data_IF_052160564067
#
_entry.id   IF_052160564067
#
_cell.length_a   1.000
_cell.length_b   1.000
_cell.length_c   1.000
_cell.angle_alpha   90.00
_cell.angle_beta   90.00
_cell.angle_gamma   90.00
#
_symmetry.space_group_name_H-M   'P 1'
#
loop_
_entity.id
_entity.type
_entity.pdbx_description
1 polymer ?
#
# COMPACT_ATOMS: atom_id res chain seq x y z
N UNK A 1 -37.30 15.92 -8.22
CA UNK A 1 -36.72 16.53 -7.34
C UNK A 1 -35.21 15.96 -7.03
N UNK A 2 -33.93 16.75 -6.81
CA UNK A 2 -32.67 17.09 -6.54
C UNK A 2 -32.43 16.02 -5.94
N UNK A 3 -31.52 14.91 -5.52
CA UNK A 3 -31.01 13.93 -5.00
C UNK A 3 -29.43 14.81 -4.44
N UNK A 4 -29.40 15.26 -3.26
CA UNK A 4 -27.70 15.46 -2.79
C UNK A 4 -27.62 15.38 -1.92
N UNK A 5 -27.32 14.69 -1.00
CA UNK A 5 -26.73 14.68 0.42
C UNK A 5 -25.20 13.35 0.09
N UNK A 6 -24.71 13.99 0.62
CA UNK A 6 -23.47 14.02 1.51
C UNK A 6 -24.19 12.61 2.46
N UNK A 7 -22.77 11.70 2.86
CA UNK A 7 -22.81 10.84 4.09
C UNK A 7 -23.08 8.99 3.37
N UNK A 8 -21.82 8.98 2.38
CA UNK A 8 -21.56 7.56 2.59
C UNK A 8 -20.81 7.27 3.28
N UNK A 9 -20.62 7.88 5.18
CA UNK A 9 -20.00 8.04 6.29
C UNK A 9 -20.43 6.28 6.69
N UNK A 10 -19.92 5.26 6.25
CA UNK A 10 -20.08 4.07 6.55
C UNK A 10 -18.96 3.42 7.18
N UNK A 11 -18.72 3.77 8.52
CA UNK A 11 -17.92 3.75 9.32
C UNK A 11 -16.76 1.90 9.61
N UNK A 12 -16.16 1.20 9.11
CA UNK A 12 -15.84 0.40 9.94
C UNK A 12 -14.00 -0.02 9.85
N UNK A 13 -13.22 0.23 9.40
CA UNK A 13 -11.61 0.51 9.58
C UNK A 13 -11.57 1.39 9.66
N UNK A 14 -10.45 2.93 10.62
CA UNK A 14 -10.76 4.63 10.33
C UNK A 14 -9.22 4.44 9.48
N UNK A 15 -9.23 4.23 8.35
CA UNK A 15 -8.70 4.53 7.22
C UNK A 15 -8.44 6.11 6.61
N UNK A 16 -7.45 6.55 7.45
CA UNK A 16 -7.37 8.21 6.93
C UNK A 16 -7.01 8.04 5.39
N UNK A 17 -7.84 9.25 4.71
CA UNK A 17 -7.83 9.87 3.58
C UNK A 17 -6.54 11.12 3.23
N UNK A 18 -5.83 11.05 1.74
CA UNK A 18 -5.43 12.20 1.47
C UNK A 18 -5.97 13.21 1.87
N UNK A 19 -4.83 14.19 2.36
CA UNK A 19 -4.73 15.58 2.62
C UNK A 19 -4.76 16.62 1.99
N UNK A 20 -4.58 16.35 0.51
CA UNK A 20 -5.01 17.25 -0.10
C UNK A 20 -6.53 17.37 -0.63
N UNK A 21 -6.93 18.76 -0.76
CA UNK A 21 -8.36 18.79 -1.02
C UNK A 21 -8.69 18.28 -2.40
N UNK A 22 -10.30 17.37 -2.01
CA UNK A 22 -10.42 16.42 -2.44
C UNK A 22 -10.55 15.42 -3.30
N UNK A 23 -9.24 14.88 -2.70
CA UNK A 23 -9.05 13.46 -2.57
C UNK A 23 -9.51 12.80 -2.04
N UNK A 24 -10.25 12.05 -2.34
CA UNK A 24 -10.94 10.97 -1.81
C UNK A 24 -9.86 9.23 -1.66
N UNK A 25 -8.51 9.51 -1.93
CA UNK A 25 -7.94 8.29 -2.11
C UNK A 25 -7.20 8.60 -0.22
N UNK A 26 -6.72 7.06 -0.12
CA UNK A 26 -6.51 6.73 0.94
C UNK A 26 -4.69 7.37 1.04
N UNK A 27 -4.58 7.56 2.53
CA UNK A 27 -3.42 8.13 2.72
C UNK A 27 -2.46 6.98 3.34
N UNK A 28 -1.38 6.77 2.85
CA UNK A 28 -0.38 5.76 2.75
C UNK A 28 1.05 6.04 2.84
N UNK A 29 1.44 7.36 2.62
CA UNK A 29 2.51 8.27 2.71
C UNK A 29 2.11 9.60 3.76
N UNK A 30 3.53 9.28 4.76
CA UNK A 30 3.38 10.40 5.44
C UNK A 30 4.59 10.60 6.53
N UNK A 31 4.47 11.34 7.33
CA UNK A 31 5.81 11.94 8.13
C UNK A 31 6.12 10.11 9.02
N UNK A 32 7.48 9.83 8.90
CA UNK A 32 8.20 8.81 9.35
C UNK A 32 7.64 8.91 10.98
N UNK A 33 8.72 9.98 11.36
CA UNK A 33 9.23 10.21 13.05
C UNK A 33 7.82 10.24 13.61
N UNK A 34 6.55 10.96 13.01
CA UNK A 34 5.64 10.68 13.67
C UNK A 34 4.12 9.57 13.61
N UNK A 35 4.75 8.67 12.59
CA UNK A 35 4.07 7.44 11.95
C UNK A 35 2.67 7.73 11.84
N UNK A 36 2.42 8.77 10.90
CA UNK A 36 1.06 9.62 10.86
C UNK A 36 1.08 9.40 9.00
N UNK A 37 -0.06 8.54 8.21
CA UNK A 37 -0.12 8.99 6.86
C UNK A 37 -1.12 10.21 6.64
N UNK A 38 -0.62 10.86 6.22
CA UNK A 38 -1.16 11.81 5.70
C UNK A 38 -1.44 11.97 4.23
N UNK A 39 -1.09 11.02 3.25
CA UNK A 39 -1.02 11.42 1.72
C UNK A 39 -1.35 10.33 1.08
N UNK A 40 -1.93 10.49 -0.38
CA UNK A 40 -1.70 9.57 -1.30
C UNK A 40 -0.33 9.12 -1.98
N UNK A 41 0.05 8.02 -2.66
CA UNK A 41 0.85 8.10 -3.66
C UNK A 41 1.36 9.29 -4.45
N UNK A 42 0.27 9.97 -4.78
CA UNK A 42 -0.11 11.15 -6.14
C UNK A 42 0.00 12.22 -5.34
N UNK A 43 -0.14 12.43 -4.01
CA UNK A 43 -0.19 13.90 -3.17
C UNK A 43 0.95 13.76 -2.22
N UNK A 44 2.52 13.06 -2.33
CA UNK A 44 3.58 13.23 -1.45
C UNK A 44 3.98 14.50 -1.88
N UNK A 45 4.04 15.36 -0.73
CA UNK A 45 5.13 16.61 -1.20
C UNK A 45 6.28 16.69 -1.67
N UNK A 46 6.35 17.07 -2.45
CA UNK A 46 8.19 17.25 -2.97
C UNK A 46 9.11 17.63 -1.18
N UNK A 47 8.42 18.62 -0.94
CA UNK A 47 9.30 19.48 0.15
C UNK A 47 8.36 19.13 0.93
N UNK A 48 8.76 18.36 2.21
CA UNK A 48 7.71 18.60 3.49
C UNK A 48 7.93 19.74 4.31
N UNK A 49 7.02 19.75 5.03
CA UNK A 49 7.20 20.67 5.95
C UNK A 49 7.73 19.93 7.06
N UNK A 50 8.23 21.10 8.21
CA UNK A 50 8.99 20.97 9.39
C UNK A 50 10.65 19.82 9.23
N UNK A 51 11.30 19.92 8.16
CA UNK A 51 12.04 18.80 7.91
C UNK A 51 11.72 17.43 7.82
N UNK A 52 9.90 17.40 8.14
CA UNK A 52 9.51 15.79 7.91
C UNK A 52 10.15 14.87 6.86
N UNK A 53 10.76 13.94 7.62
CA UNK A 53 10.76 12.77 6.43
C UNK A 53 9.54 12.04 5.67
N UNK A 54 9.25 12.11 4.47
CA UNK A 54 8.16 11.40 3.94
C UNK A 54 7.93 9.70 3.34
N UNK A 55 7.41 8.62 4.26
CA UNK A 55 7.22 7.67 4.18
C UNK A 55 6.48 6.53 3.96
N UNK A 56 6.55 5.82 2.76
CA UNK A 56 5.46 5.12 3.24
C UNK A 56 5.37 4.08 4.52
N UNK A 57 3.92 4.26 4.98
CA UNK A 57 3.43 3.94 6.57
C UNK A 57 2.74 2.79 6.46
N UNK A 58 1.93 2.71 5.51
CA UNK A 58 0.93 1.77 5.55
C UNK A 58 0.98 0.35 4.82
N UNK A 59 1.16 -0.68 5.14
CA UNK A 59 0.85 -2.34 4.68
C UNK A 59 2.57 -2.67 4.84
N UNK A 60 2.60 -3.79 4.33
CA UNK A 60 3.66 -4.46 4.03
C UNK A 60 4.68 -3.87 3.51
N UNK A 61 6.30 -4.21 3.83
CA UNK A 61 7.68 -3.16 3.66
C UNK A 61 8.45 -4.18 2.97
N UNK A 62 9.23 -3.61 2.11
CA UNK A 62 10.46 -4.27 1.56
C UNK A 62 11.07 -5.05 2.77
N UNK A 63 11.50 -6.39 2.62
CA UNK A 63 11.95 -7.16 4.10
C UNK A 63 13.73 -7.21 3.59
N UNK A 64 14.39 -5.69 2.96
CA UNK A 64 15.62 -5.63 2.64
C UNK A 64 16.16 -5.23 4.12
N UNK A 65 17.47 -5.50 4.75
CA UNK A 65 17.90 -5.61 5.67
C UNK A 65 18.35 -4.36 6.22
N UNK A 66 18.58 -3.34 5.59
CA UNK A 66 18.34 -1.68 5.41
C UNK A 66 17.33 -1.04 6.32
N UNK A 67 16.39 -1.58 5.62
CA UNK A 67 15.10 -1.31 6.64
C UNK A 67 14.11 -0.13 5.62
N UNK A 68 14.58 -0.66 4.19
CA UNK A 68 13.49 -0.03 2.92
C UNK A 68 11.95 0.05 3.38
N UNK A 69 11.53 1.15 3.28
CA UNK A 69 10.29 1.37 3.28
C UNK A 69 8.99 1.73 2.06
N UNK A 70 9.87 1.27 0.86
CA UNK A 70 8.92 0.96 -0.32
C UNK A 70 8.20 -0.05 -0.06
N UNK A 71 6.70 -0.02 -0.59
CA UNK A 71 6.54 -1.30 -0.57
C UNK A 71 6.92 -2.16 -1.43
N UNK A 72 6.84 -3.62 -1.36
CA UNK A 72 7.05 -4.57 -1.93
C UNK A 72 6.53 -4.97 -2.96
N UNK A 73 6.62 -5.33 -4.39
CA UNK A 73 6.44 -6.00 -5.73
C UNK A 73 6.30 -7.00 -6.14
N UNK A 74 8.28 -7.33 -5.81
CA UNK A 74 8.72 -8.77 -6.19
C UNK A 74 8.48 -9.77 -5.38
N UNK A 75 8.37 -10.84 -5.53
CA UNK A 75 8.91 -12.31 -5.20
C UNK A 75 9.58 -13.46 -5.94
N UNK A 76 9.90 -14.31 -5.15
CA UNK A 76 10.37 -15.57 -6.24
C UNK A 76 9.91 -16.01 -7.50
N UNK A 77 8.34 -16.33 -6.71
CA UNK A 77 7.21 -16.90 -7.94
C UNK A 77 5.73 -15.59 -7.81
N UNK A 78 5.33 -16.22 -8.85
CA UNK A 78 3.53 -16.28 -9.13
C UNK A 78 2.89 -16.41 -7.35
N UNK A 79 3.04 -17.77 -7.13
CA UNK A 79 2.64 -17.73 -5.80
C UNK A 79 3.04 -17.67 -4.75
N UNK A 80 4.00 -16.98 -4.34
CA UNK A 80 4.57 -16.14 -3.03
C UNK A 80 4.30 -14.52 -3.54
N UNK A 81 3.93 -14.40 -2.08
CA UNK A 81 3.42 -13.06 -1.70
C UNK A 81 4.92 -11.91 -1.90
N UNK A 82 4.72 -10.50 -2.47
CA UNK A 82 5.90 -9.89 -2.75
C UNK A 82 6.51 -9.71 -1.68
N UNK A 83 7.62 -9.96 -1.55
CA UNK A 83 9.18 -9.31 0.15
C UNK A 83 9.55 -8.28 -0.36
N UNK A 84 10.27 -8.52 -1.53
CA UNK A 84 11.11 -6.81 -2.00
C UNK A 84 10.12 -5.83 -3.03
N UNK A 85 11.28 -4.66 -3.10
CA UNK A 85 10.70 -3.81 -3.97
C UNK A 85 11.63 -3.53 -5.18
N UNK A 86 11.34 -3.21 -6.35
CA UNK A 86 11.65 -2.88 -7.59
C UNK A 86 13.34 -2.71 -7.66
N UNK A 87 13.86 -1.97 -6.45
CA UNK A 87 15.11 -2.16 -6.09
C UNK A 87 16.38 -3.09 -5.81
N UNK A 88 15.42 -4.10 -4.97
CA UNK A 88 16.06 -5.08 -3.70
C UNK A 88 15.48 -6.33 -4.26
N UNK A 89 14.88 -6.18 -5.31
CA UNK A 89 14.34 -7.84 -5.81
C UNK A 89 15.92 -7.97 -7.05
N UNK A 90 16.13 -9.83 -6.50
CA UNK A 90 17.01 -10.61 -7.23
C UNK A 90 16.30 -9.81 -8.99
N UNK A 91 17.48 -10.21 -9.96
CA UNK A 91 17.06 -10.17 -11.25
C UNK A 91 16.17 -11.06 -11.74
N UNK A 92 15.85 -12.29 -11.53
CA UNK A 92 14.97 -13.27 -11.79
C UNK A 92 13.50 -12.62 -11.09
N UNK A 93 12.93 -12.69 -9.84
CA UNK A 93 12.01 -12.16 -9.37
C UNK A 93 11.26 -11.61 -10.45
N UNK A 94 9.89 -11.86 -10.14
CA UNK A 94 8.70 -11.50 -11.03
C UNK A 94 7.75 -10.51 -10.13
N UNK A 95 7.11 -9.65 -10.89
CA UNK A 95 6.11 -8.87 -9.95
C UNK A 95 5.02 -9.88 -9.70
N UNK A 96 4.58 -9.44 -8.10
CA UNK A 96 3.60 -10.39 -7.55
C UNK A 96 2.58 -9.59 -6.90
N UNK A 97 2.43 -8.18 -7.11
CA UNK A 97 1.15 -7.33 -6.62
C UNK A 97 -0.30 -7.72 -7.00
N UNK A 98 0.07 -8.24 -8.69
CA UNK A 98 -1.68 -8.73 -9.01
C UNK A 98 -1.47 -10.00 -9.30
N UNK A 99 -0.37 -11.27 -9.21
CA UNK A 99 -0.67 -12.29 -9.48
C UNK A 99 -2.03 -12.80 -9.01
N UNK A 100 -3.07 -12.92 -9.44
CA UNK A 100 -4.13 -13.86 -8.70
C UNK A 100 -3.70 -14.94 -7.99
N UNK A 101 -3.22 -15.01 -6.87
CA UNK A 101 -3.60 -16.46 -6.13
C UNK A 101 -4.88 -16.93 -6.48
N UNK A 102 -4.51 -18.10 -7.84
CA UNK A 102 -6.15 -18.89 -7.37
C UNK A 102 -5.72 -19.91 -6.92
N UNK A 103 -6.21 -19.73 -5.52
CA UNK A 103 -6.75 -20.63 -4.91
C UNK A 103 -7.15 -21.89 -5.33
N UNK A 104 -6.64 -22.47 -6.14
CA UNK A 104 -6.92 -23.71 -6.62
C UNK A 104 -7.52 -24.53 -5.35
N UNK A 105 -8.94 -24.49 -4.69
CA UNK A 105 -9.19 -25.65 -3.93
C UNK A 105 -9.29 -26.88 -4.62
N UNK A 106 -7.81 -27.41 -4.15
CA UNK A 106 -8.19 -29.31 -4.46
C UNK A 106 -8.70 -29.39 -3.55
N UNK A 107 -10.59 -29.16 -3.61
CA UNK A 107 -11.53 -30.54 -3.01
C UNK A 107 -11.03 -31.53 -3.75
N UNK A 108 -10.20 -32.43 -3.09
CA UNK A 108 -10.12 -33.70 -3.31
C UNK A 108 -11.03 -34.35 -2.49
N UNK A 109 -12.02 -34.56 -4.07
CA UNK A 109 -13.50 -35.65 -3.63
C UNK A 109 -12.90 -36.99 -3.82
N UNK A 110 -12.74 -37.27 -2.00
CA UNK A 110 -12.36 -38.81 -1.88
C UNK A 110 -14.35 -39.65 -2.25
N UNK A 111 -13.50 -41.00 -3.54
CA UNK A 111 -14.43 -41.30 -3.44
C UNK A 111 -15.60 -42.54 -2.68
#
# INVERSE_FOLDING_TARGET
GAHKTSECVNLAIRRKLCMHQGCSKRATHGDISANKPLFCTLHVPAQPPHNATIGFLVGKRCQYPEGCRKRPAYGASARHPPTRCYLHRPATWVNTVRSRVIRRHSVSRSA
#
